data_IF_374289227117
#
_entry.id   IF_374289227117
#
_cell.length_a   1.000
_cell.length_b   1.000
_cell.length_c   1.000
_cell.angle_alpha   90.00
_cell.angle_beta   90.00
_cell.angle_gamma   90.00
#
_symmetry.space_group_name_H-M   'P 1'
#
loop_
_entity.id
_entity.type
_entity.pdbx_description
1 polymer ?
#
# COMPACT_ATOMS: atom_id res chain seq x y z
N UNK A 1 6.29 -14.43 2.56
CA UNK A 1 7.98 -13.58 3.20
C UNK A 1 8.77 -14.94 3.02
N UNK A 2 10.07 -14.61 2.71
CA UNK A 2 11.46 -15.41 2.08
C UNK A 2 12.40 -15.08 3.24
N UNK A 3 13.03 -15.81 3.67
CA UNK A 3 14.71 -16.00 4.41
C UNK A 3 15.47 -15.27 3.27
N UNK A 4 16.61 -14.90 3.68
CA UNK A 4 17.65 -14.69 2.62
C UNK A 4 18.44 -15.69 1.48
N UNK A 5 18.00 -16.76 2.42
CA UNK A 5 18.80 -18.17 1.49
C UNK A 5 18.07 -18.05 0.45
N UNK A 6 16.63 -17.76 0.07
CA UNK A 6 15.64 -17.86 -0.50
C UNK A 6 15.56 -19.41 -1.25
N UNK A 7 15.31 -20.23 0.08
CA UNK A 7 15.54 -21.74 -0.08
C UNK A 7 14.16 -22.71 0.18
N UNK A 8 12.88 -22.00 0.08
CA UNK A 8 12.19 -22.65 0.47
C UNK A 8 11.71 -23.54 -1.31
N UNK A 9 10.98 -24.60 -0.60
CA UNK A 9 10.31 -25.53 -2.00
C UNK A 9 9.07 -24.77 -2.38
N UNK A 10 8.64 -23.72 -1.55
CA UNK A 10 7.61 -22.87 -2.03
C UNK A 10 8.12 -21.33 -2.79
N UNK A 11 7.48 -21.24 -3.99
CA UNK A 11 7.40 -19.59 -3.98
C UNK A 11 6.02 -18.86 -4.33
N UNK A 12 5.66 -18.04 -3.52
CA UNK A 12 4.25 -17.13 -3.23
C UNK A 12 4.50 -15.66 -3.74
N UNK A 13 3.97 -15.31 -4.51
CA UNK A 13 3.55 -14.03 -4.75
C UNK A 13 1.74 -13.23 -5.14
N UNK A 14 1.24 -12.78 -4.40
CA UNK A 14 -0.42 -12.10 -4.52
C UNK A 14 -0.49 -11.93 -6.03
N UNK A 15 -1.27 -12.52 -6.44
CA UNK A 15 -2.58 -11.50 -7.12
C UNK A 15 -3.11 -10.63 -7.05
N UNK A 16 -3.15 -9.54 -7.17
CA UNK A 16 -3.64 -8.34 -7.25
C UNK A 16 -4.17 -7.99 -8.55
N UNK A 17 -5.56 -6.99 -7.95
CA UNK A 17 -6.25 -6.24 -9.02
C UNK A 17 -6.33 -4.89 -8.45
N UNK A 18 -6.66 -4.05 -9.08
CA UNK A 18 -6.48 -2.54 -8.62
C UNK A 18 -8.05 -1.89 -8.46
N UNK A 19 -8.35 -1.88 -7.06
CA UNK A 19 -9.79 -0.84 -7.07
C UNK A 19 -9.32 0.49 -7.02
N UNK A 20 -10.29 0.97 -6.69
CA UNK A 20 -10.73 2.73 -7.41
C UNK A 20 -11.79 3.08 -6.23
N UNK A 21 -11.50 4.52 -6.66
CA UNK A 21 -12.77 5.37 -5.69
C UNK A 21 -14.04 4.78 -6.06
N UNK A 22 -14.25 4.30 -7.31
CA UNK A 22 -15.57 3.63 -7.96
C UNK A 22 -15.99 2.56 -7.35
N UNK A 23 -15.10 1.72 -7.66
CA UNK A 23 -15.61 0.27 -6.57
C UNK A 23 -16.23 0.26 -5.46
N UNK A 24 -15.51 1.66 -4.36
CA UNK A 24 -16.30 2.11 -3.03
C UNK A 24 -17.89 2.74 -3.11
N UNK A 25 -17.66 3.72 -4.53
CA UNK A 25 -19.17 4.36 -4.73
C UNK A 25 -19.84 3.56 -5.06
N UNK A 26 -19.97 2.08 -5.66
CA UNK A 26 -20.85 1.16 -5.68
C UNK A 26 -21.14 0.18 -4.69
N UNK A 27 -20.99 0.56 -3.32
CA UNK A 27 -20.73 0.09 -2.09
C UNK A 27 -21.24 1.15 -0.93
N UNK A 28 -21.73 2.38 -1.71
CA UNK A 28 -22.23 3.27 -0.94
C UNK A 28 -21.03 3.75 0.59
N UNK A 29 -20.22 3.74 0.29
CA UNK A 29 -18.53 4.17 0.98
C UNK A 29 -18.02 5.54 0.67
N UNK A 30 -18.75 6.36 0.42
CA UNK A 30 -18.71 7.90 0.37
C UNK A 30 -17.73 8.72 1.05
N UNK A 31 -16.62 8.36 1.95
CA UNK A 31 -16.53 8.79 3.16
C UNK A 31 -14.90 8.95 2.42
N UNK A 32 -13.62 9.49 3.21
CA UNK A 32 -12.49 9.50 3.05
C UNK A 32 -11.76 8.39 3.83
N UNK A 33 -12.17 7.42 4.30
CA UNK A 33 -11.85 5.71 4.92
C UNK A 33 -12.53 5.39 4.23
N UNK A 34 -13.55 5.52 2.98
CA UNK A 34 -14.09 4.10 1.82
C UNK A 34 -13.49 3.04 1.98
N UNK A 35 -11.72 3.39 1.34
CA UNK A 35 -11.13 2.28 1.23
C UNK A 35 -10.29 1.75 2.36
N UNK A 36 -10.57 2.35 3.62
CA UNK A 36 -9.92 1.77 4.74
C UNK A 36 -11.62 0.11 5.21
N UNK A 37 -12.74 0.62 4.70
CA UNK A 37 -13.59 0.07 5.41
C UNK A 37 -14.23 -0.88 4.25
N UNK A 38 -13.53 -0.76 3.02
CA UNK A 38 -13.37 -1.95 1.90
C UNK A 38 -12.94 -2.99 2.43
N UNK A 39 -11.00 -2.82 2.82
CA UNK A 39 -10.30 -3.70 3.37
C UNK A 39 -10.88 -4.52 4.34
N UNK A 40 -11.40 -3.78 5.63
CA UNK A 40 -12.36 -4.30 6.66
C UNK A 40 -13.53 -4.84 6.25
N UNK A 41 -14.19 -4.68 5.40
CA UNK A 41 -15.36 -5.41 4.94
C UNK A 41 -15.31 -6.82 4.85
N UNK A 42 -14.33 -7.13 3.26
CA UNK A 42 -13.28 -8.30 3.00
C UNK A 42 -12.36 -9.05 3.80
N UNK A 43 -11.55 -8.09 4.86
CA UNK A 43 -10.93 -8.77 6.12
C UNK A 43 -11.99 -9.88 7.38
N UNK A 44 -13.14 -9.10 7.42
CA UNK A 44 -14.08 -9.50 8.22
C UNK A 44 -14.55 -11.02 7.44
N UNK A 45 -14.68 -10.76 6.21
CA UNK A 45 -15.24 -12.46 5.33
C UNK A 45 -14.76 -12.92 5.14
N UNK A 46 -13.57 -13.02 5.45
CA UNK A 46 -12.25 -13.64 5.23
C UNK A 46 -12.03 -14.67 6.58
N UNK A 47 -12.69 -13.80 7.46
CA UNK A 47 -12.55 -14.03 8.77
C UNK A 47 -13.53 -15.06 9.06
N UNK A 48 -14.71 -14.70 8.85
CA UNK A 48 -16.13 -15.53 8.59
C UNK A 48 -15.96 -16.62 8.23
N UNK A 49 -15.31 -16.78 6.87
CA UNK A 49 -15.07 -17.78 6.31
C UNK A 49 -14.26 -19.18 6.86
N UNK A 50 -13.38 -18.54 7.49
CA UNK A 50 -11.87 -19.19 8.61
C UNK A 50 -12.47 -19.35 9.84
N UNK A 51 -13.89 -19.66 10.07
CA UNK A 51 -14.60 -19.87 11.60
C UNK A 51 -14.05 -18.61 12.91
N UNK A 52 -13.58 -17.97 12.35
CA UNK A 52 -12.94 -16.80 13.43
C UNK A 52 -11.70 -17.23 14.22
N UNK A 53 -10.84 -18.80 13.47
CA UNK A 53 -10.33 -19.05 14.05
C UNK A 53 -8.84 -18.66 13.37
N UNK A 54 -8.61 -17.74 13.09
CA UNK A 54 -7.19 -17.26 12.13
C UNK A 54 -7.24 -18.11 11.12
N UNK A 55 -7.80 -19.63 10.69
CA UNK A 55 -7.80 -19.88 9.34
C UNK A 55 -8.29 -19.33 8.71
N UNK A 56 -7.28 -19.43 7.25
CA UNK A 56 -7.79 -18.82 5.91
C UNK A 56 -8.63 -19.91 5.06
N UNK A 57 -9.46 -19.47 4.37
CA UNK A 57 -9.85 -20.34 3.29
C UNK A 57 -9.02 -20.80 2.25
N UNK A 58 -9.16 -22.15 2.40
CA UNK A 58 -7.94 -22.88 1.18
C UNK A 58 -8.80 -23.35 0.30
N UNK A 59 -8.66 -22.88 -0.97
CA UNK A 59 -9.62 -23.57 -2.13
C UNK A 59 -8.37 -24.01 -3.22
N UNK A 60 -8.20 -24.96 -2.83
CA UNK A 60 -7.15 -26.12 -4.08
C UNK A 60 -7.45 -25.47 -5.68
N UNK A 61 -6.46 -24.13 -6.57
CA UNK A 61 -6.72 -24.06 -8.06
C UNK A 61 -7.23 -24.87 -9.09
N UNK A 62 -6.76 -26.16 -8.82
CA UNK A 62 -7.53 -27.56 -9.58
C UNK A 62 -9.15 -27.37 -9.63
N UNK A 63 -9.65 -27.05 -8.89
CA UNK A 63 -11.01 -27.18 -9.14
C UNK A 63 -11.96 -26.34 -9.17
N UNK A 64 -11.34 -24.55 -9.88
CA UNK A 64 -12.07 -23.87 -9.89
C UNK A 64 -12.17 -23.34 -11.59
N UNK A 65 -10.24 -23.39 -11.88
CA UNK A 65 -10.53 -23.52 -13.55
C UNK A 65 -11.66 -24.38 -14.63
N UNK A 66 -11.45 -25.81 -13.85
CA UNK A 66 -12.66 -27.27 -14.95
C UNK A 66 -13.98 -26.42 -14.67
N UNK A 67 -14.92 -25.72 -14.14
CA UNK A 67 -15.99 -25.93 -14.30
C UNK A 67 -16.81 -25.07 -14.52
N UNK A 68 -17.06 -23.85 -14.07
CA UNK A 68 -17.52 -22.86 -15.33
C UNK A 68 -17.16 -21.63 -15.23
N UNK A 69 -18.12 -20.99 -16.03
CA UNK A 69 -18.20 -19.39 -16.73
C UNK A 69 -19.15 -18.97 -15.41
N UNK A 70 -18.32 -17.47 -15.40
CA UNK A 70 -18.76 -16.64 -14.50
C UNK A 70 -18.13 -16.97 -12.84
N UNK A 71 -16.97 -17.07 -12.72
CA UNK A 71 -16.58 -16.51 -11.22
C UNK A 71 -16.75 -14.94 -11.07
N UNK A 72 -17.49 -15.12 -10.06
CA UNK A 72 -18.29 -13.93 -9.32
C UNK A 72 -16.80 -13.28 -8.26
N UNK A 73 -16.59 -12.15 -8.42
CA UNK A 73 -15.57 -11.98 -7.67
C UNK A 73 -15.62 -12.36 -6.12
N UNK A 74 -16.00 -12.63 -5.40
CA UNK A 74 -16.60 -13.26 -4.21
C UNK A 74 -15.53 -14.64 -4.39
N UNK A 75 -15.89 -15.90 -5.65
CA UNK A 75 -15.35 -16.76 -5.81
C UNK A 75 -13.76 -16.71 -5.80
N UNK A 76 -13.07 -15.90 -6.73
CA UNK A 76 -11.61 -15.24 -6.72
C UNK A 76 -10.56 -15.42 -5.44
N UNK A 77 -11.71 -14.98 -4.33
CA UNK A 77 -11.18 -14.37 -3.24
C UNK A 77 -10.84 -15.68 -2.29
N UNK A 78 -11.03 -16.79 -2.95
CA UNK A 78 -10.87 -17.62 -2.01
C UNK A 78 -9.95 -19.13 -1.77
N UNK A 79 -9.18 -18.73 -3.42
CA UNK A 79 -7.56 -19.43 -4.04
C UNK A 79 -6.75 -19.31 -3.27
N UNK A 80 -6.33 -18.71 -2.70
CA UNK A 80 -5.23 -18.00 -1.71
C UNK A 80 -5.60 -16.98 -0.58
N UNK A 81 -4.94 -17.06 0.19
CA UNK A 81 -5.14 -16.04 1.37
C UNK A 81 -5.35 -14.15 0.91
N UNK A 82 -6.28 -13.85 1.23
CA UNK A 82 -6.61 -12.72 1.10
C UNK A 82 -5.69 -11.75 0.99
N UNK A 83 -5.35 -10.93 0.23
CA UNK A 83 -4.49 -9.77 0.41
C UNK A 83 -5.18 -8.92 0.16
N UNK A 84 -5.60 -7.46 1.67
CA UNK A 84 -6.25 -6.34 1.17
C UNK A 84 -5.39 -5.21 1.22
N UNK A 85 -3.85 -5.89 1.97
CA UNK A 85 -3.06 -4.47 2.07
C UNK A 85 -1.89 -4.22 1.46
N UNK A 86 -2.06 -3.87 0.08
CA UNK A 86 -1.36 -3.55 -0.69
C UNK A 86 -0.31 -2.26 -0.70
N UNK A 87 -1.43 -1.53 -0.68
CA UNK A 87 -0.97 -0.12 -0.76
C UNK A 87 -1.58 1.55 0.02
N UNK A 88 -1.66 1.91 1.03
CA UNK A 88 -2.22 2.89 2.26
C UNK A 88 -3.62 3.10 1.12
N UNK A 89 -4.91 2.80 1.59
CA UNK A 89 -6.19 2.80 1.18
C UNK A 89 -6.64 4.91 1.34
N UNK A 90 -5.69 5.72 2.13
CA UNK A 90 -5.64 6.62 2.21
C UNK A 90 -4.45 7.76 1.78
N UNK A 91 -4.45 8.96 1.38
CA UNK A 91 -3.48 9.71 1.05
C UNK A 91 -3.94 11.14 1.90
N UNK A 92 -2.62 11.46 2.92
CA UNK A 92 -2.96 12.46 3.63
C UNK A 92 -2.27 13.70 2.90
N UNK A 93 -3.14 14.84 2.74
CA UNK A 93 -2.59 16.07 2.05
C UNK A 93 -0.76 16.21 2.36
N UNK A 94 0.01 17.15 1.75
CA UNK A 94 1.07 17.44 2.26
C UNK A 94 1.61 18.28 0.65
N UNK A 95 2.59 19.05 1.03
CA UNK A 95 2.81 20.10 0.39
C UNK A 95 3.99 19.43 -0.73
N UNK A 96 4.59 19.70 -1.82
CA UNK A 96 5.82 18.86 -2.41
C UNK A 96 6.78 19.20 -1.41
N UNK A 97 7.55 20.74 -1.15
CA UNK A 97 8.47 21.00 -0.63
C UNK A 97 7.96 22.13 0.34
N UNK A 98 8.14 22.11 1.96
CA UNK A 98 8.59 21.28 2.84
C UNK A 98 7.90 19.71 3.26
N UNK A 99 7.14 19.26 2.22
CA UNK A 99 6.45 18.12 2.88
C UNK A 99 5.73 18.14 3.85
N UNK A 100 5.09 19.11 4.05
CA UNK A 100 4.17 19.68 5.22
C UNK A 100 2.83 19.83 5.20
N UNK A 101 2.34 19.15 5.94
CA UNK A 101 0.04 18.81 5.87
C UNK A 101 0.24 20.40 5.52
N UNK A 102 -0.93 20.05 4.89
CA UNK A 102 -1.89 21.36 4.24
C UNK A 102 -2.59 22.24 5.19
N UNK A 103 -3.08 21.18 6.06
CA UNK A 103 -4.20 21.41 7.14
C UNK A 103 -3.38 21.58 8.29
N UNK A 104 -2.07 21.37 8.92
CA UNK A 104 -1.59 21.37 10.33
C UNK A 104 0.12 21.59 10.26
N UNK A 105 0.59 22.78 10.38
CA UNK A 105 1.69 22.83 10.33
C UNK A 105 2.21 21.99 11.45
N UNK A 106 3.47 21.60 11.08
CA UNK A 106 4.74 20.76 12.00
C UNK A 106 4.22 19.11 11.93
N UNK A 107 3.15 18.99 11.21
CA UNK A 107 2.95 17.48 10.63
C UNK A 107 3.03 17.52 9.30
N UNK A 108 4.66 16.02 9.55
CA UNK A 108 4.51 15.71 8.01
C UNK A 108 4.73 14.65 7.77
N UNK A 109 3.45 14.11 7.15
CA UNK A 109 2.73 12.91 6.07
C UNK A 109 3.99 11.82 5.58
N UNK A 110 4.12 10.66 5.64
CA UNK A 110 5.56 10.30 5.33
C UNK A 110 5.18 8.73 5.28
N UNK A 111 5.75 7.79 4.09
CA UNK A 111 5.87 6.49 3.70
C UNK A 111 4.54 5.91 2.90
N UNK A 112 4.57 4.98 3.41
CA UNK A 112 3.09 4.39 2.82
C UNK A 112 2.00 4.34 3.45
N UNK A 113 2.24 4.76 4.94
CA UNK A 113 0.65 4.99 5.62
C UNK A 113 0.11 6.24 5.30
N UNK A 114 0.94 7.20 4.84
CA UNK A 114 0.14 8.80 4.29
C UNK A 114 0.09 9.15 3.03
N UNK A 115 0.31 7.47 1.88
CA UNK A 115 -0.14 7.84 0.45
C UNK A 115 1.03 8.34 -0.24
N UNK A 116 2.44 7.85 0.67
CA UNK A 116 3.72 8.91 -0.53
C UNK A 116 4.72 8.05 -0.76
N UNK A 117 4.37 6.42 -0.42
CA UNK A 117 5.44 5.54 -0.58
C UNK A 117 4.82 4.06 -0.80
N UNK A 118 5.37 3.17 -1.38
CA UNK A 118 5.15 1.72 -2.10
C UNK A 118 5.83 0.66 -1.54
N UNK A 119 6.84 0.91 -0.97
CA UNK A 119 8.16 -0.20 -0.47
C UNK A 119 8.99 0.60 0.70
N UNK A 120 9.88 -0.10 1.11
CA UNK A 120 11.12 -0.58 2.34
C UNK A 120 12.21 0.95 2.09
N UNK A 121 12.44 1.39 0.42
CA UNK A 121 13.60 1.88 0.04
C UNK A 121 12.55 3.18 -0.39
N UNK A 122 11.97 3.31 -0.58
CA UNK A 122 10.76 4.35 -1.24
C UNK A 122 10.19 5.20 0.40
N UNK A 123 9.54 4.66 0.64
CA UNK A 123 9.61 4.56 2.82
C UNK A 123 10.70 5.50 3.34
N UNK A 124 12.25 5.23 3.16
CA UNK A 124 13.16 5.48 4.28
C UNK A 124 13.79 6.76 3.00
N UNK A 125 13.86 7.12 1.53
CA UNK A 125 13.60 8.11 0.93
C UNK A 125 12.88 9.33 1.26
N UNK A 126 11.83 8.88 1.51
CA UNK A 126 10.47 9.66 1.59
C UNK A 126 10.59 10.56 3.30
N UNK A 127 11.31 9.67 3.93
CA UNK A 127 11.27 10.10 5.74
C UNK A 127 12.76 10.80 5.30
N UNK A 128 14.18 10.71 4.86
CA UNK A 128 14.75 11.48 4.73
C UNK A 128 14.02 12.93 3.92
N UNK A 129 13.76 12.77 2.79
CA UNK A 129 13.74 14.40 2.46
C UNK A 129 12.53 15.22 3.96
N UNK A 130 11.82 14.45 4.22
CA UNK A 130 10.99 15.24 4.99
C UNK A 130 11.61 15.36 6.44
N UNK A 131 12.27 14.73 6.65
CA UNK A 131 13.87 14.90 7.93
C UNK A 131 14.21 16.52 7.44
N UNK A 132 14.71 16.26 6.46
CA UNK A 132 15.88 17.51 6.37
C UNK A 132 14.59 18.85 5.98
N UNK A 133 13.59 18.60 5.39
CA UNK A 133 12.76 19.75 5.35
C UNK A 133 12.29 19.95 6.70
N UNK A 134 11.95 19.53 8.00
CA UNK A 134 11.57 19.46 9.04
C UNK A 134 12.88 20.26 9.79
N UNK A 135 14.35 20.00 9.28
CA UNK A 135 15.86 20.22 10.15
C UNK A 135 15.67 21.84 9.42
N UNK A 136 14.82 21.90 7.87
CA UNK A 136 15.44 23.71 7.48
C UNK A 136 14.36 24.62 8.72
N UNK A 137 13.33 24.09 8.65
CA UNK A 137 11.62 24.67 9.34
C UNK A 137 12.48 25.30 10.73
N UNK A 138 12.97 24.17 11.40
CA UNK A 138 13.43 24.19 12.32
C UNK A 138 15.18 25.60 12.85
N UNK A 139 15.64 25.59 11.22
CA UNK A 139 16.77 26.26 11.41
C UNK A 139 17.57 25.23 11.90
N UNK A 140 18.05 24.23 11.83
CA UNK A 140 19.01 23.18 12.10
C UNK A 140 20.01 23.05 10.83
N UNK A 141 19.30 23.74 9.39
CA UNK A 141 20.06 23.20 8.17
C UNK A 141 19.52 24.14 7.08
N UNK A 142 20.77 24.86 6.61
CA UNK A 142 20.65 26.03 5.76
C UNK A 142 20.61 25.34 4.03
N UNK A 143 21.71 24.16 3.86
CA UNK A 143 21.65 24.06 2.61
C UNK A 143 20.80 22.85 1.95
N UNK A 144 21.18 23.07 0.85
CA UNK A 144 20.61 21.83 -0.12
C UNK A 144 20.38 19.98 0.36
N UNK A 145 19.75 19.27 0.15
CA UNK A 145 19.98 17.75 0.53
C UNK A 145 20.95 17.47 -1.13
N UNK A 146 21.25 17.99 -1.77
CA UNK A 146 21.88 18.30 -2.84
C UNK A 146 23.68 18.11 -1.91
N UNK A 147 23.77 18.79 -1.38
CA UNK A 147 25.06 19.09 -0.67
C UNK A 147 25.44 18.07 0.09
N UNK A 148 24.64 17.28 0.40
CA UNK A 148 25.18 15.99 1.99
C UNK A 148 25.01 14.87 0.95
N UNK A 149 23.87 14.61 -0.03
CA UNK A 149 24.09 13.27 -0.56
C UNK A 149 24.71 13.46 -2.24
N UNK A 150 24.93 14.19 -2.88
CA UNK A 150 25.09 14.50 -4.46
C UNK A 150 24.22 14.67 -5.03
N UNK A 151 23.84 15.31 -6.31
CA UNK A 151 23.43 15.23 -7.27
C UNK A 151 22.56 13.96 -7.59
N UNK A 152 21.50 13.37 -7.77
CA UNK A 152 20.89 12.07 -8.10
C UNK A 152 20.79 12.49 -9.56
N UNK A 153 21.22 11.55 -10.14
CA UNK A 153 20.97 11.17 -11.47
C UNK A 153 19.90 11.33 -11.96
N UNK A 154 19.69 12.14 -12.76
CA UNK A 154 18.07 11.93 -13.09
C UNK A 154 17.29 11.24 -13.85
N UNK A 155 16.68 10.56 -13.24
CA UNK A 155 16.05 9.31 -12.97
C UNK A 155 15.39 9.55 -14.74
N UNK A 156 16.02 8.51 -15.92
CA UNK A 156 15.24 8.53 -17.29
C UNK A 156 14.19 8.00 -16.77
N UNK A 157 12.90 8.94 -17.39
CA UNK A 157 11.48 8.50 -17.60
C UNK A 157 11.45 7.59 -18.35
N UNK A 158 11.55 6.17 -17.66
CA UNK A 158 11.62 4.60 -18.11
C UNK A 158 9.81 4.90 -18.15
N UNK A 159 9.68 5.31 -19.77
CA UNK A 159 7.97 5.24 -20.45
C UNK A 159 8.00 3.55 -20.54
N UNK A 160 6.96 3.07 -20.05
CA UNK A 160 6.53 1.50 -20.10
C UNK A 160 5.50 2.11 -21.24
#
# INVERSE_FOLDING_TARGET
MSFSRQSSKWANAALVVTVSSKDFAALDLHIPLGGVEFQRMFERRAAAMGEGNFVVPDCRQEVYYLNNKEATLLQLLVSSSLQTRTSSPVQISRSADPCECTSLRGLYPIGEGAGYAGGIVSAAVGGMYSGFALAKCLGLFHGSIELILGKAQSAGVAKY
#
